data_IF_352550468697
#
_entry.id   IF_352550468697
#
_cell.length_a   1.000
_cell.length_b   1.000
_cell.length_c   1.000
_cell.angle_alpha   90.00
_cell.angle_beta   90.00
_cell.angle_gamma   90.00
#
_symmetry.space_group_name_H-M   'P 1'
#
loop_
_entity.id
_entity.type
_entity.pdbx_description
1 polymer ?
#
# COMPACT_ATOMS: atom_id res chain seq x y z
N UNK A 1 10.41 14.61 17.72
CA UNK A 1 9.56 14.12 16.00
C UNK A 1 9.17 12.76 15.87
N UNK A 2 8.01 12.24 15.69
CA UNK A 2 7.76 11.05 15.15
C UNK A 2 8.41 10.84 14.40
N UNK A 3 9.39 9.77 14.02
CA UNK A 3 9.35 9.18 12.92
C UNK A 3 9.00 8.14 11.91
N UNK A 4 7.55 8.02 12.47
CA UNK A 4 6.44 7.19 11.73
C UNK A 4 5.29 7.80 11.66
N UNK A 5 4.84 6.99 10.27
CA UNK A 5 3.33 7.45 10.29
C UNK A 5 2.74 6.32 11.25
N UNK A 6 1.33 6.65 11.56
CA UNK A 6 0.27 5.79 11.80
C UNK A 6 -0.31 4.72 10.98
N UNK A 7 -0.30 4.01 11.29
CA UNK A 7 -0.83 2.34 10.37
C UNK A 7 -1.65 2.52 10.40
N UNK A 8 -2.35 2.18 8.81
CA UNK A 8 -3.40 2.41 8.04
C UNK A 8 -4.15 0.86 7.49
N UNK A 9 -4.97 0.70 7.22
CA UNK A 9 -5.49 -0.21 6.04
C UNK A 9 -5.17 0.05 4.63
N UNK A 10 -5.37 -1.21 4.01
CA UNK A 10 -4.31 -1.32 2.27
C UNK A 10 -5.64 -0.23 1.76
N UNK A 11 -6.58 -0.15 1.86
CA UNK A 11 -7.38 1.10 1.13
C UNK A 11 -7.06 2.41 1.43
N UNK A 12 -7.08 2.82 2.59
CA UNK A 12 -6.42 3.74 2.86
C UNK A 12 -5.19 4.41 2.61
N UNK A 13 -4.22 3.66 2.80
CA UNK A 13 -3.14 3.77 1.99
C UNK A 13 -2.63 3.71 0.49
N UNK A 14 -3.65 3.10 -0.26
CA UNK A 14 -3.82 3.68 -1.57
C UNK A 14 -5.11 4.84 -1.99
N UNK A 15 -5.59 5.14 -1.05
CA UNK A 15 -6.42 6.36 -1.26
C UNK A 15 -5.39 7.36 -0.93
N UNK A 16 -4.58 7.51 -0.15
CA UNK A 16 -3.68 8.88 0.32
C UNK A 16 -2.54 9.09 -0.49
N UNK A 17 -1.85 7.64 -1.19
CA UNK A 17 -1.24 8.00 -2.16
C UNK A 17 -1.98 8.46 -3.49
N UNK A 18 -3.36 8.26 -3.84
CA UNK A 18 -3.97 8.61 -4.25
C UNK A 18 -4.03 10.04 -4.18
N UNK A 19 -4.41 10.87 -2.98
CA UNK A 19 -4.15 12.09 -2.38
C UNK A 19 -2.74 12.90 -2.76
N UNK A 20 -1.92 12.16 -2.40
CA UNK A 20 -0.23 12.76 -2.85
C UNK A 20 -0.17 13.01 -4.32
N UNK A 21 -0.47 12.11 -5.21
CA UNK A 21 -0.18 12.31 -6.46
C UNK A 21 -1.07 13.34 -6.55
N UNK A 22 -2.15 13.20 -7.04
CA UNK A 22 -3.34 14.97 -6.72
C UNK A 22 -2.43 15.88 -6.39
N UNK A 23 -1.99 15.95 -5.32
CA UNK A 23 -1.38 17.33 -5.39
C UNK A 23 0.17 17.25 -5.70
N UNK A 24 0.72 16.37 -6.42
CA UNK A 24 1.76 16.29 -6.98
C UNK A 24 2.38 15.63 -8.77
N UNK A 25 1.51 16.61 -9.74
CA UNK A 25 1.15 16.16 -11.18
C UNK A 25 2.62 16.27 -11.69
N UNK A 26 3.48 16.78 -11.43
CA UNK A 26 4.81 16.51 -11.97
C UNK A 26 5.14 14.86 -11.62
N UNK A 27 4.54 14.25 -10.87
CA UNK A 27 4.40 12.70 -10.72
C UNK A 27 3.88 11.74 -12.16
N UNK A 28 2.78 12.20 -12.43
CA UNK A 28 2.42 11.99 -13.30
C UNK A 28 3.04 12.69 -14.73
N UNK A 29 3.40 13.69 -14.80
CA UNK A 29 4.36 14.16 -16.24
C UNK A 29 5.58 13.30 -15.71
N UNK A 30 6.17 13.09 -15.45
CA UNK A 30 7.70 12.08 -14.92
C UNK A 30 7.51 10.45 -15.47
N UNK A 31 6.07 9.50 -15.05
CA UNK A 31 6.21 8.73 -15.02
C UNK A 31 5.61 8.46 -16.80
N UNK A 32 5.37 9.71 -17.44
CA UNK A 32 4.39 9.77 -18.40
C UNK A 32 5.47 9.71 -19.58
N UNK A 33 6.58 10.80 -19.06
CA UNK A 33 7.70 11.35 -19.88
C UNK A 33 8.32 8.89 -19.97
N UNK A 34 8.98 8.40 -18.74
CA UNK A 34 9.09 7.44 -18.65
C UNK A 34 8.18 6.30 -19.45
N UNK A 35 7.12 6.47 -19.52
CA UNK A 35 6.06 5.51 -20.39
C UNK A 35 6.45 5.89 -22.04
N UNK A 36 6.77 7.01 -22.16
CA UNK A 36 6.97 7.38 -23.73
C UNK A 36 8.47 6.88 -23.78
N UNK A 37 9.55 6.99 -23.40
CA UNK A 37 11.03 6.44 -23.40
C UNK A 37 10.68 4.92 -23.79
N UNK A 38 10.02 4.60 -22.76
CA UNK A 38 10.01 2.87 -23.07
C UNK A 38 9.09 2.34 -24.02
N UNK A 39 8.55 3.55 -24.40
CA UNK A 39 7.18 3.05 -25.59
C UNK A 39 8.12 3.16 -27.25
N UNK A 40 8.73 4.03 -27.25
CA UNK A 40 9.82 4.25 -28.41
C UNK A 40 10.86 3.09 -28.42
N UNK A 41 11.65 2.64 -27.52
CA UNK A 41 12.11 1.49 -27.08
C UNK A 41 11.82 0.68 -27.94
N UNK A 42 10.95 0.19 -27.44
CA UNK A 42 9.83 -1.01 -28.01
C UNK A 42 9.53 -0.87 -29.60
N UNK A 43 9.78 0.39 -29.97
CA UNK A 43 8.99 0.19 -31.36
C UNK A 43 10.28 0.58 -32.00
N UNK A 44 11.07 1.14 -32.00
CA UNK A 44 12.39 1.07 -32.41
C UNK A 44 13.95 0.52 -32.99
N UNK A 45 14.82 0.93 -33.35
CA UNK A 45 16.40 -0.14 -34.02
C UNK A 45 16.74 0.35 -32.80
N UNK A 46 16.29 1.30 -31.95
CA UNK A 46 17.75 1.48 -31.36
C UNK A 46 17.05 1.23 -29.71
N UNK A 47 15.86 0.46 -29.31
CA UNK A 47 15.36 -0.36 -28.85
C UNK A 47 16.34 -0.72 -27.53
N UNK A 48 17.82 -1.75 -27.37
CA UNK A 48 18.46 -1.66 -26.34
C UNK A 48 19.13 -0.98 -25.67
N UNK A 49 19.69 0.16 -26.32
CA UNK A 49 19.93 1.65 -26.08
C UNK A 49 19.02 2.98 -24.53
N UNK A 50 17.46 2.56 -25.43
CA UNK A 50 16.05 3.29 -24.63
C UNK A 50 15.83 2.43 -23.79
N UNK A 51 16.05 1.61 -23.28
CA UNK A 51 15.85 0.42 -22.11
C UNK A 51 16.49 0.56 -20.75
N UNK A 52 17.92 0.84 -21.32
CA UNK A 52 19.41 0.76 -20.43
C UNK A 52 18.62 2.31 -19.89
N UNK A 53 18.50 3.36 -20.81
CA UNK A 53 18.21 4.59 -20.46
C UNK A 53 16.96 4.79 -20.08
N UNK A 54 15.52 4.53 -20.22
CA UNK A 54 14.36 3.72 -19.69
C UNK A 54 15.15 3.35 -18.26
N UNK A 55 15.86 2.49 -17.80
CA UNK A 55 15.94 1.83 -16.75
C UNK A 55 16.15 2.90 -15.68
N UNK A 56 17.46 3.64 -16.09
CA UNK A 56 18.13 4.49 -15.11
C UNK A 56 17.13 5.74 -14.82
N UNK A 57 16.04 5.92 -15.85
CA UNK A 57 15.20 6.92 -15.73
C UNK A 57 13.59 6.40 -15.02
N UNK A 58 13.65 5.01 -14.77
CA UNK A 58 12.71 4.46 -13.92
C UNK A 58 13.25 5.07 -12.24
N UNK A 59 14.44 4.27 -12.34
CA UNK A 59 15.02 4.72 -10.68
C UNK A 59 15.46 5.54 -10.33
N UNK A 60 15.72 6.52 -10.64
CA UNK A 60 15.68 7.75 -10.57
C UNK A 60 14.00 8.44 -10.39
N UNK A 61 12.98 8.12 -11.07
CA UNK A 61 11.88 8.79 -10.63
C UNK A 61 10.95 7.77 -9.87
N UNK A 62 11.11 6.70 -9.59
CA UNK A 62 10.81 5.53 -8.24
C UNK A 62 11.46 6.71 -6.84
N UNK A 63 12.84 7.05 -7.24
CA UNK A 63 13.30 7.15 -5.95
C UNK A 63 12.71 8.66 -5.48
N UNK A 64 12.17 10.03 -6.63
CA UNK A 64 11.45 10.71 -6.36
C UNK A 64 10.46 10.71 -5.68
N UNK A 65 9.32 9.65 -6.18
CA UNK A 65 8.05 8.89 -5.72
C UNK A 65 8.20 9.11 -4.21
N UNK A 66 9.41 8.08 -3.76
CA UNK A 66 9.84 7.85 -2.49
C UNK A 66 9.51 8.94 -1.55
N UNK A 67 10.73 10.21 -1.89
CA UNK A 67 10.87 11.27 -1.12
C UNK A 67 9.92 12.27 -1.28
N UNK A 68 8.96 12.16 -2.19
CA UNK A 68 7.52 13.09 -2.04
C UNK A 68 6.74 12.09 -1.35
N UNK A 69 6.60 10.99 -1.14
CA UNK A 69 5.69 10.40 -0.24
C UNK A 69 6.07 10.63 1.47
N UNK A 70 7.44 10.85 1.50
CA UNK A 70 8.18 11.02 3.11
C UNK A 70 7.48 12.50 2.89
N UNK A 71 7.77 13.45 2.08
CA UNK A 71 7.91 15.01 2.56
C UNK A 71 6.05 15.40 3.12
N UNK A 72 5.15 14.53 1.67
CA UNK A 72 3.87 14.48 2.03
C UNK A 72 3.34 13.75 3.27
N UNK A 73 4.22 12.72 3.68
CA UNK A 73 3.32 12.03 4.47
C UNK A 73 3.50 12.43 6.04
N UNK A 74 4.87 13.60 6.44
CA UNK A 74 4.65 14.31 7.18
C UNK A 74 4.30 15.51 7.06
N UNK A 75 3.66 16.17 6.23
CA UNK A 75 3.12 17.43 5.95
C UNK A 75 4.02 18.85 5.90
N UNK A 76 5.41 17.96 5.61
CA UNK A 76 6.46 18.68 4.87
C UNK A 76 6.13 19.23 3.47
N UNK A 77 6.96 20.64 3.40
CA UNK A 77 6.87 20.79 2.12
C UNK A 77 7.40 20.68 1.25
N UNK A 78 6.97 19.86 -0.17
CA UNK A 78 7.45 18.93 -1.09
C UNK A 78 8.54 19.73 -1.95
N UNK A 79 10.17 19.79 -1.60
CA UNK A 79 11.40 20.53 -2.58
C UNK A 79 11.88 19.17 -3.28
N UNK A 80 11.48 19.16 -4.18
CA UNK A 80 12.22 18.72 -6.13
C UNK A 80 13.28 18.78 -5.74
N UNK A 81 13.81 20.15 -5.31
CA UNK A 81 15.39 20.21 -5.63
C UNK A 81 16.51 19.20 -4.51
N UNK A 82 16.17 19.30 -3.26
CA UNK A 82 16.34 18.84 -2.49
C UNK A 82 16.13 17.01 -2.22
N UNK A 83 15.16 16.52 -2.85
CA UNK A 83 14.47 15.27 -3.13
C UNK A 83 15.84 14.67 -4.24
N UNK A 84 15.79 15.91 -5.60
CA UNK A 84 16.71 15.42 -6.33
C UNK A 84 18.28 15.05 -6.09
N UNK A 85 18.42 16.07 -5.32
CA UNK A 85 20.32 15.59 -5.12
C UNK A 85 20.25 14.32 -4.07
N UNK A 86 19.37 14.03 -3.13
CA UNK A 86 19.19 13.09 -2.51
C UNK A 86 19.40 11.60 -3.10
N UNK A 87 18.37 11.79 -4.36
CA UNK A 87 18.34 10.61 -5.51
C UNK A 87 19.68 10.31 -6.15
N UNK A 88 19.91 11.49 -6.60
CA UNK A 88 21.68 11.81 -7.31
C UNK A 88 22.30 10.77 -6.36
N UNK A 89 22.88 11.64 -5.45
CA UNK A 89 23.57 10.93 -4.69
C UNK A 89 23.66 9.29 -4.23
N UNK A 90 22.35 8.97 -3.68
CA UNK A 90 22.12 7.71 -3.25
C UNK A 90 21.94 6.62 -4.95
N UNK A 91 22.17 7.44 -6.05
CA UNK A 91 21.85 6.35 -7.23
C UNK A 91 22.61 5.27 -7.58
N UNK A 92 24.11 5.49 -7.53
CA UNK A 92 24.86 3.96 -7.28
C UNK A 92 23.68 3.14 -6.20
N UNK A 93 23.75 3.08 -5.01
CA UNK A 93 23.00 2.47 -4.09
C UNK A 93 21.71 1.60 -4.48
N UNK A 94 20.93 2.43 -5.21
CA UNK A 94 19.80 2.55 -5.88
C UNK A 94 19.90 1.09 -6.97
N UNK A 95 21.16 1.53 -8.14
CA UNK A 95 21.64 0.54 -8.82
C UNK A 95 21.72 -0.78 -8.01
N UNK A 96 22.63 -1.19 -7.56
CA UNK A 96 23.44 -1.82 -6.23
C UNK A 96 22.04 -2.69 -5.81
N UNK A 97 20.92 -2.15 -5.33
CA UNK A 97 19.41 -2.89 -4.79
C UNK A 97 18.64 -3.14 -6.20
N UNK A 98 18.69 -2.70 -6.80
CA UNK A 98 17.79 -3.12 -8.03
C UNK A 98 18.69 -4.19 -9.10
N UNK A 99 20.06 -4.31 -8.50
CA UNK A 99 20.64 -5.73 -9.55
C UNK A 99 20.33 -6.84 -8.08
N UNK A 100 20.44 -6.59 -7.15
CA UNK A 100 19.80 -7.44 -6.03
C UNK A 100 18.58 -8.19 -5.88
N UNK A 101 17.65 -6.98 -6.07
CA UNK A 101 16.79 -7.52 -6.57
C UNK A 101 15.93 -8.34 -7.25
N UNK A 102 16.19 -7.79 -8.86
CA UNK A 102 16.64 -8.50 -10.15
C UNK A 102 16.45 -10.07 -10.38
N UNK A 103 18.05 -10.00 -9.75
CA UNK A 103 19.07 -11.28 -9.51
C UNK A 103 17.98 -12.01 -8.52
N UNK A 104 17.78 -12.15 -7.25
CA UNK A 104 16.94 -12.29 -6.07
C UNK A 104 15.37 -13.16 -6.69
N UNK A 105 14.67 -11.95 -7.27
CA UNK A 105 13.10 -12.37 -7.66
C UNK A 105 13.00 -12.93 -8.74
N UNK A 106 14.09 -12.76 -9.70
CA UNK A 106 14.01 -14.15 -11.13
C UNK A 106 14.54 -15.37 -10.96
N UNK A 107 15.52 -15.34 -9.38
CA UNK A 107 16.14 -16.59 -9.49
C UNK A 107 14.76 -17.76 -8.26
N UNK A 108 14.31 -16.46 -7.44
CA UNK A 108 13.29 -16.97 -6.79
C UNK A 108 11.85 -17.40 -7.68
N UNK A 109 11.59 -16.42 -8.86
CA UNK A 109 10.62 -16.73 -9.77
C UNK A 109 10.80 -18.40 -10.65
N UNK A 110 12.05 -18.52 -11.05
CA UNK A 110 12.78 -19.37 -11.60
C UNK A 110 12.82 -21.16 -10.85
N UNK A 111 12.68 -20.71 -9.25
CA UNK A 111 13.04 -22.26 -8.82
C UNK A 111 11.25 -22.01 -8.52
N UNK A 112 10.21 -21.47 -7.86
CA UNK A 112 9.11 -21.77 -7.26
C UNK A 112 8.43 -20.10 -7.33
N UNK A 113 7.12 -20.31 -8.05
CA UNK A 113 6.57 -18.55 -8.18
C UNK A 113 6.07 -18.11 -6.52
N UNK A 114 5.60 -18.62 -5.86
CA UNK A 114 5.56 -18.07 -4.27
C UNK A 114 6.64 -17.55 -4.08
N UNK A 115 8.14 -18.83 -3.72
CA UNK A 115 8.80 -17.80 -3.01
C UNK A 115 9.28 -16.55 -3.82
N UNK A 116 9.31 -16.54 -5.03
CA UNK A 116 9.86 -15.19 -6.12
C UNK A 116 8.99 -14.07 -5.77
N UNK A 117 7.77 -14.33 -5.28
CA UNK A 117 6.70 -13.08 -5.24
C UNK A 117 7.08 -12.70 -3.68
N UNK A 118 7.54 -13.84 -2.48
CA UNK A 118 7.61 -13.32 -1.45
C UNK A 118 8.94 -12.38 -1.51
N UNK A 119 10.12 -12.92 -2.03
CA UNK A 119 10.83 -12.03 -2.09
C UNK A 119 11.25 -10.77 -2.77
N UNK A 120 9.95 -10.76 -3.95
CA UNK A 120 9.94 -9.40 -5.01
C UNK A 120 8.86 -8.64 -3.33
N UNK A 121 8.29 -8.99 -2.71
CA UNK A 121 7.57 -7.87 -1.54
C UNK A 121 8.52 -7.99 -0.38
N UNK A 122 9.45 -8.29 0.27
CA UNK A 122 10.34 -8.41 1.35
C UNK A 122 11.16 -7.25 0.56
N UNK A 123 11.74 -7.38 -0.73
CA UNK A 123 12.91 -6.63 -0.94
C UNK A 123 12.10 -5.04 -1.74
N UNK A 124 11.24 -4.89 -1.94
CA UNK A 124 10.28 -3.80 -2.60
C UNK A 124 10.59 -2.85 -1.56
N UNK A 125 10.40 -2.95 -0.17
CA UNK A 125 10.88 -2.02 0.52
C UNK A 125 12.30 -1.48 0.85
N UNK A 126 13.34 -1.66 0.14
CA UNK A 126 14.48 -1.22 -0.03
C UNK A 126 14.84 -0.22 -0.80
N UNK A 127 14.63 0.13 -1.85
CA UNK A 127 14.44 1.11 -2.51
C UNK A 127 14.03 2.75 -1.72
N UNK A 128 12.64 2.42 -1.08
CA UNK A 128 12.67 3.85 -0.16
C UNK A 128 13.45 3.94 0.66
N UNK A 129 14.16 2.38 1.54
CA UNK A 129 15.14 2.34 2.46
C UNK A 129 16.08 3.29 2.55
N UNK A 130 16.79 3.20 0.89
CA UNK A 130 17.79 3.55 0.55
C UNK A 130 17.62 5.01 0.44
N UNK A 131 17.10 5.95 -0.29
CA UNK A 131 16.92 6.78 -0.37
C UNK A 131 16.20 7.69 1.03
N UNK A 132 14.90 7.51 1.58
CA UNK A 132 14.55 8.16 2.46
C UNK A 132 15.18 8.09 3.99
N UNK A 133 16.33 7.03 4.07
CA UNK A 133 16.92 7.01 5.29
C UNK A 133 18.61 6.70 4.99
N UNK A 134 18.68 7.43 3.32
CA UNK A 134 19.84 7.91 3.20
C UNK A 134 21.14 6.42 3.57
N UNK A 135 20.21 4.68 3.23
CA UNK A 135 21.03 3.76 4.06
C UNK A 135 21.98 3.23 2.32
N UNK A 136 22.87 2.57 2.63
CA UNK A 136 23.77 2.02 1.74
C UNK A 136 23.01 0.78 1.09
N UNK A 137 23.48 -0.02 0.36
CA UNK A 137 22.44 -0.69 -0.86
C UNK A 137 22.21 -1.72 0.21
N UNK A 138 23.37 -2.73 1.11
CA UNK A 138 23.13 -3.90 1.84
C UNK A 138 22.06 -3.25 3.02
N UNK A 139 22.60 -2.25 3.95
CA UNK A 139 21.37 -1.54 4.79
C UNK A 139 20.29 -1.61 4.52
N UNK A 140 19.60 -0.97 3.29
CA UNK A 140 18.51 -0.76 2.64
C UNK A 140 17.82 -2.55 3.00
N UNK A 141 18.86 -3.31 2.55
CA UNK A 141 18.06 -4.73 2.24
C UNK A 141 17.80 -5.44 3.64
N UNK A 142 18.40 -5.21 4.40
CA UNK A 142 18.41 -5.80 6.07
C UNK A 142 17.26 -4.73 6.48
N UNK A 143 16.91 -3.17 5.83
CA UNK A 143 16.05 -2.62 6.39
C UNK A 143 14.45 -3.05 5.90
N UNK A 144 15.05 -3.35 4.24
CA UNK A 144 13.53 -3.65 3.95
C UNK A 144 12.76 -4.69 4.84
N UNK A 145 13.78 -5.78 4.71
CA UNK A 145 13.67 -7.53 5.17
C UNK A 145 12.57 -7.13 6.78
N UNK A 146 13.04 -6.16 7.23
CA UNK A 146 12.76 -5.83 8.94
C UNK A 146 11.02 -4.97 8.79
N UNK A 147 10.78 -4.33 8.01
CA UNK A 147 9.55 -3.21 7.83
C UNK A 147 9.22 -3.97 7.17
N UNK A 148 8.87 -4.76 5.78
CA UNK A 148 8.40 -5.73 5.22
C UNK A 148 7.39 -6.60 5.91
N UNK A 149 8.37 -7.06 7.02
CA UNK A 149 7.64 -8.76 7.95
C UNK A 149 6.15 -8.61 8.27
N UNK A 150 5.91 -7.16 8.64
CA UNK A 150 4.39 -7.41 9.42
C UNK A 150 3.10 -6.79 8.62
N UNK A 151 3.65 -6.72 7.24
CA UNK A 151 2.88 -6.27 6.07
C UNK A 151 2.76 -6.80 4.76
N UNK A 152 3.65 -7.91 4.41
CA UNK A 152 3.50 -8.90 3.42
C UNK A 152 1.67 -8.64 2.99
N UNK A 153 0.65 -9.06 3.32
CA UNK A 153 -0.55 -9.20 2.72
C UNK A 153 -1.09 -7.64 2.40
N UNK A 154 -0.24 -6.80 2.45
CA UNK A 154 -0.89 -4.91 2.35
C UNK A 154 0.34 -4.92 1.26
N UNK A 155 1.19 -5.16 1.03
CA UNK A 155 1.97 -4.70 0.19
C UNK A 155 1.56 -6.07 -1.31
N UNK A 156 1.07 -6.81 -1.14
CA UNK A 156 1.02 -7.94 -1.72
C UNK A 156 -0.65 -7.19 -2.69
N UNK A 157 -1.70 -7.04 -1.45
CA UNK A 157 -3.09 -6.72 -2.00
C UNK A 157 -2.34 -5.18 -3.24
N UNK A 158 -1.45 -4.47 -2.84
CA UNK A 158 -0.92 -3.21 -3.70
C UNK A 158 -0.46 -3.71 -4.91
N UNK A 159 0.28 -4.90 -5.20
CA UNK A 159 1.08 -5.42 -5.88
C UNK A 159 0.18 -5.97 -7.15
N UNK A 160 -0.95 -6.80 -6.85
CA UNK A 160 -1.94 -7.49 -7.12
C UNK A 160 -2.94 -6.33 -7.59
N UNK A 161 -3.41 -5.34 -6.93
CA UNK A 161 -3.85 -3.99 -7.20
C UNK A 161 -3.44 -3.53 -8.88
N UNK A 162 -1.88 -3.17 -8.93
CA UNK A 162 -1.68 -2.54 -10.11
C UNK A 162 -1.30 -3.81 -11.19
N UNK A 163 -1.09 -5.02 -10.56
CA UNK A 163 -0.94 -6.18 -12.04
C UNK A 163 -2.21 -5.85 -12.57
N UNK A 164 -3.15 -6.04 -12.01
CA UNK A 164 -4.85 -6.31 -12.00
C UNK A 164 -5.06 -5.26 -13.07
N UNK A 165 -4.77 -3.80 -13.12
CA UNK A 165 -4.83 -2.61 -14.05
C UNK A 165 -4.18 -2.70 -15.13
N UNK A 166 -2.90 -3.00 -14.53
CA UNK A 166 -2.27 -3.59 -16.44
C UNK A 166 -3.07 -4.51 -16.95
N UNK A 167 -3.70 -5.78 -16.35
CA UNK A 167 -3.76 -6.58 -17.02
C UNK A 167 -5.33 -6.23 -17.94
N UNK A 168 -5.83 -5.84 -17.05
CA UNK A 168 -7.51 -5.44 -17.74
C UNK A 168 -6.66 -4.21 -18.83
N UNK A 169 -6.24 -3.05 -18.98
CA UNK A 169 -5.83 -2.25 -19.81
C UNK A 169 -5.18 -3.53 -20.71
N UNK A 170 -4.54 -4.14 -21.25
CA UNK A 170 -3.35 -5.09 -21.65
C UNK A 170 -4.81 -5.54 -22.33
N UNK A 171 -5.80 -6.25 -21.72
CA UNK A 171 -7.23 -7.36 -22.38
C UNK A 171 -7.44 -6.35 -23.09
N UNK A 172 -7.93 -5.03 -22.95
CA UNK A 172 -9.06 -4.09 -23.64
C UNK A 172 -8.34 -3.83 -24.73
N UNK A 173 -6.56 -3.75 -24.89
CA UNK A 173 -6.11 -3.11 -25.97
C UNK A 173 -6.13 -4.47 -27.00
N UNK A 174 -6.18 -5.74 -26.43
CA UNK A 174 -6.21 -6.84 -26.86
C UNK A 174 -7.88 -7.02 -27.59
N UNK A 175 -8.75 -6.72 -27.24
CA UNK A 175 -9.97 -6.78 -27.69
C UNK A 175 -10.48 -5.75 -28.54
N UNK A 176 -10.07 -4.79 -28.63
CA UNK A 176 -10.11 -3.56 -29.86
C UNK A 176 -9.17 -3.47 -30.98
N UNK A 177 -8.11 -4.17 -30.82
CA UNK A 177 -7.21 -4.35 -32.23
C UNK A 177 -8.06 -5.88 -32.93
N UNK A 178 -8.16 -6.99 -31.84
CA UNK A 178 -8.38 -7.94 -32.45
C UNK A 178 -7.00 -9.14 -32.65
N UNK A 179 -5.75 -8.54 -31.95
CA UNK A 179 -4.03 -9.31 -32.29
C UNK A 179 -3.73 -9.13 -33.30
N UNK A 180 -4.23 -8.09 -34.38
CA UNK A 180 -4.10 -7.81 -35.48
C UNK A 180 -2.36 -6.89 -35.42
N UNK A 181 -1.51 -6.91 -36.80
CA UNK A 181 -0.84 -5.94 -36.22
C UNK A 181 -0.64 -4.70 -36.09
N UNK A 182 -1.87 -4.06 -34.95
CA UNK A 182 -2.19 -2.58 -34.72
C UNK A 182 -1.93 -3.31 -33.27
N UNK A 183 -2.08 -3.96 -32.37
CA UNK A 183 -1.94 -4.71 -31.36
C UNK A 183 -0.80 -4.34 -30.91
N UNK A 184 -0.10 -4.66 -30.57
CA UNK A 184 1.30 -3.82 -30.19
C UNK A 184 1.71 -2.82 -30.19
N UNK A 185 1.71 -1.76 -31.03
CA UNK A 185 1.44 -0.69 -30.88
C UNK A 185 0.31 0.01 -30.05
N UNK A 186 -0.74 -0.07 -30.08
CA UNK A 186 -1.87 -0.02 -29.09
C UNK A 186 -1.65 -0.49 -28.14
N UNK A 187 -0.93 -1.67 -27.33
CA UNK A 187 -0.52 -1.74 -26.19
C UNK A 187 0.52 -0.97 -25.74
N UNK A 188 1.38 -0.63 -26.44
CA UNK A 188 2.75 -0.07 -25.87
C UNK A 188 1.94 1.06 -25.36
N UNK A 189 1.02 2.12 -26.56
CA UNK A 189 0.57 2.93 -26.15
C UNK A 189 -0.19 3.38 -24.83
N UNK A 190 -0.97 2.24 -24.61
CA UNK A 190 -1.92 2.27 -23.72
C UNK A 190 -0.90 1.83 -22.19
N UNK A 191 0.11 0.88 -22.46
CA UNK A 191 0.77 1.09 -21.40
C UNK A 191 1.57 1.92 -20.91
N UNK A 192 2.34 2.68 -21.59
CA UNK A 192 2.74 4.37 -20.92
C UNK A 192 1.26 5.28 -20.59
N UNK A 193 0.58 5.21 -20.95
CA UNK A 193 -0.68 6.10 -20.16
C UNK A 193 -0.81 5.38 -18.53
N UNK A 194 -0.95 4.14 -18.98
CA UNK A 194 -1.39 3.44 -17.53
C UNK A 194 -0.23 3.18 -16.73
N UNK A 195 1.53 3.66 -17.12
CA UNK A 195 2.27 3.41 -15.74
C UNK A 195 2.16 4.91 -15.51
N UNK A 196 2.29 6.26 -16.40
CA UNK A 196 1.78 7.73 -15.80
C UNK A 196 1.24 7.53 -14.92
N UNK A 197 0.33 6.64 -14.16
CA UNK A 197 -0.87 7.07 -13.58
C UNK A 197 -0.57 5.64 -12.06
N UNK A 198 -0.94 4.47 -12.49
CA UNK A 198 -0.10 3.35 -11.56
C UNK A 198 1.36 3.73 -10.92
N UNK A 199 2.10 4.01 -11.78
CA UNK A 199 3.95 3.92 -11.61
C UNK A 199 3.50 5.09 -10.21
N UNK A 200 3.50 5.66 -10.40
CA UNK A 200 3.62 6.81 -9.07
C UNK A 200 2.74 6.30 -7.85
N UNK A 201 1.38 5.54 -7.88
CA UNK A 201 0.29 5.22 -6.92
C UNK A 201 1.45 4.29 -6.35
N UNK A 202 1.80 3.25 -6.61
CA UNK A 202 2.77 2.25 -6.05
C UNK A 202 3.61 2.84 -5.60
N UNK A 203 4.80 3.70 -6.19
CA UNK A 203 5.78 3.98 -5.32
C UNK A 203 5.60 4.26 -3.91
N UNK A 204 4.17 5.59 -4.28
CA UNK A 204 3.76 6.40 -3.37
C UNK A 204 3.25 5.47 -1.55
N UNK A 205 2.75 4.36 -2.28
CA UNK A 205 2.12 3.44 -1.27
C UNK A 205 3.35 2.69 -0.99
N UNK A 206 4.60 2.27 -1.75
CA UNK A 206 5.82 1.34 -0.89
C UNK A 206 6.33 2.63 -0.17
N UNK A 207 6.41 3.47 -0.24
CA UNK A 207 7.19 4.47 0.84
C UNK A 207 6.24 4.56 1.71
N UNK A 208 4.47 4.97 1.94
CA UNK A 208 4.27 5.12 3.13
C UNK A 208 4.23 3.87 3.87
N UNK A 209 3.99 2.76 3.25
CA UNK A 209 4.24 0.97 4.03
C UNK A 209 5.62 0.99 4.38
N UNK A 210 6.67 1.85 4.12
CA UNK A 210 7.65 1.52 4.87
C UNK A 210 7.81 2.63 5.95
N UNK A 211 7.66 3.46 5.72
CA UNK A 211 7.29 4.62 6.71
C UNK A 211 6.69 4.65 7.95
N UNK A 212 5.26 3.83 8.04
CA UNK A 212 4.73 3.38 8.98
C UNK A 212 5.34 1.95 9.61
N UNK A 213 6.57 1.16 8.74
CA UNK A 213 6.96 0.18 9.93
C UNK A 213 8.69 0.36 10.14
N UNK A 214 9.14 1.56 9.76
CA UNK A 214 10.60 1.54 9.74
C UNK A 214 11.05 1.42 11.15
N UNK A 215 10.37 2.09 12.60
CA UNK A 215 10.82 2.72 13.82
C UNK A 215 10.68 0.52 14.29
N UNK A 216 9.70 0.27 13.81
CA UNK A 216 9.73 -1.13 14.48
C UNK A 216 11.09 -1.83 14.50
N UNK A 217 11.69 -2.33 13.60
CA UNK A 217 13.01 -3.00 13.26
C UNK A 217 13.81 -2.85 15.08
N UNK A 218 13.41 -1.62 15.43
CA UNK A 218 14.35 -1.24 17.00
C UNK A 218 13.79 -1.88 17.96
N UNK A 219 12.25 -1.96 18.24
CA UNK A 219 11.93 -1.76 19.39
C UNK A 219 10.97 -3.43 19.95
N UNK A 220 11.30 -4.23 18.79
CA UNK A 220 10.86 -5.87 19.06
C UNK A 220 12.01 -6.85 19.65
N UNK A 221 12.32 -6.91 21.05
CA UNK A 221 12.86 -8.14 21.60
C UNK A 221 11.82 -8.84 21.35
N UNK A 222 12.15 -10.17 20.69
CA UNK A 222 11.67 -11.92 20.28
C UNK A 222 10.69 -11.71 21.72
N UNK A 223 9.74 -11.33 22.05
CA UNK A 223 8.54 -11.94 22.81
C UNK A 223 7.41 -12.41 21.42
N UNK A 224 7.60 -13.94 21.38
CA UNK A 224 6.71 -15.03 21.03
C UNK A 224 5.60 -14.60 21.44
N UNK A 225 4.63 -13.99 21.42
CA UNK A 225 3.08 -14.23 22.06
C UNK A 225 2.50 -14.43 20.87
N UNK A 226 2.55 -15.89 20.48
CA UNK A 226 1.67 -16.65 20.13
C UNK A 226 0.24 -16.40 21.16
N UNK A 227 -0.84 -16.05 21.21
CA UNK A 227 -2.01 -15.94 21.58
C UNK A 227 -1.89 -16.66 22.94
N UNK A 228 -1.81 -16.41 24.11
CA UNK A 228 -2.02 -16.86 25.32
C UNK A 228 -2.81 -15.72 26.01
N UNK A 229 -4.13 -16.18 26.00
CA UNK A 229 -4.90 -15.40 27.04
C UNK A 229 -4.62 -16.20 28.37
N UNK A 230 -4.40 -15.44 29.35
CA UNK A 230 -4.78 -15.27 30.70
C UNK A 230 -5.65 -16.21 30.61
N UNK A 231 -5.31 -17.21 30.88
CA UNK A 231 -6.60 -18.10 31.60
C UNK A 231 -6.99 -17.51 33.15
N UNK A 232 -8.49 -16.77 33.37
CA UNK A 232 -8.58 -15.94 34.32
C UNK A 232 -8.79 -17.34 35.42
N UNK A 233 -7.48 -17.11 36.41
CA UNK A 233 -7.58 -17.90 37.58
C UNK A 233 -8.58 -17.09 38.90
N UNK A 234 -9.42 -17.26 38.19
CA UNK A 234 -10.84 -16.63 39.51
C UNK A 234 -10.37 -18.16 40.93
N UNK A 235 -10.50 -17.28 41.94
CA UNK A 235 -10.31 -18.78 42.84
C UNK A 235 -11.82 -19.01 42.89
N UNK A 236 -11.91 -20.32 42.88
CA UNK A 236 -13.10 -20.98 43.47
C UNK A 236 -13.36 -20.65 44.77
N UNK A 237 -14.59 -19.47 44.87
CA UNK A 237 -15.41 -19.57 46.44
C UNK A 237 -16.51 -20.58 46.49
N UNK A 238 -15.57 -21.51 47.48
CA UNK A 238 -17.06 -22.45 48.34
C UNK A 238 -17.44 -21.81 49.26
N UNK A 239 -18.63 -21.96 49.18
CA UNK A 239 -20.17 -21.64 49.92
C UNK A 239 -20.79 -20.85 49.39
N UNK A 240 -22.44 -21.07 49.89
CA UNK A 240 -22.99 -21.94 50.89
C UNK A 240 -24.17 -22.44 49.92
N UNK A 241 -24.63 -23.86 50.52
CA UNK A 241 -26.06 -24.77 49.79
C UNK A 241 -26.88 -23.98 50.92
N UNK A 242 -28.13 -23.09 50.30
CA UNK A 242 -29.71 -23.13 50.21
C UNK A 242 -29.77 -23.27 49.32
N UNK A 243 -30.66 -24.62 49.26
CA UNK A 243 -31.81 -24.99 48.56
C UNK A 243 -33.10 -24.25 49.43
N UNK A 244 -33.62 -23.00 48.67
CA UNK A 244 -35.04 -23.22 49.16
C UNK A 244 -36.06 -23.14 48.39
N UNK A 245 -36.81 -24.76 48.60
CA UNK A 245 -37.77 -24.92 47.75
C UNK A 245 -39.49 -24.58 48.46
N UNK A 246 -40.14 -23.89 47.94
CA UNK A 246 -41.39 -23.53 48.40
C UNK A 246 -41.91 -22.37 47.76
N UNK A 247 -42.82 -22.75 46.87
CA UNK A 247 -44.32 -22.61 46.36
C UNK A 247 -44.76 -20.90 46.93
N UNK A 248 -45.83 -20.28 45.55
CA UNK A 248 -46.49 -19.89 45.79
C UNK A 248 -46.37 -18.44 44.49
N UNK A 249 -47.05 -18.05 43.51
CA UNK A 249 -48.69 -18.25 43.27
C UNK A 249 -48.66 -17.77 41.94
N UNK A 250 -49.65 -18.55 40.73
CA UNK A 250 -50.06 -17.33 39.44
C UNK A 250 -51.18 -16.31 40.39
N UNK A 251 -50.87 -15.09 40.18
CA UNK A 251 -51.84 -13.91 39.76
C UNK A 251 -51.96 -13.13 38.52
N UNK A 252 -52.33 -13.25 37.72
CA UNK A 252 -53.07 -12.56 36.99
C UNK A 252 -54.63 -12.65 36.91
N UNK A 253 -55.70 -11.29 36.50
CA UNK A 253 -55.58 -10.39 36.23
C UNK A 253 -56.21 -9.21 36.75
N UNK A 254 -56.10 -7.87 36.66
CA UNK A 254 -57.18 -6.95 36.44
C UNK A 254 -56.93 -5.86 35.70
N UNK A 255 -58.44 -5.92 34.34
CA UNK A 255 -58.62 -5.19 33.77
C UNK A 255 -58.96 -3.66 34.42
N UNK A 256 -58.64 -2.62 33.68
CA UNK A 256 -59.84 -1.32 33.36
C UNK A 256 -59.38 -0.10 32.80
N UNK A 257 -59.40 -0.06 31.30
CA UNK A 257 -60.40 0.62 30.80
C UNK A 257 -59.87 2.31 30.60
N UNK A 258 -60.06 2.25 29.11
CA UNK A 258 -60.10 3.39 28.33
C UNK A 258 -60.73 4.32 28.51
N UNK A 259 -60.43 5.86 28.68
CA UNK A 259 -60.87 7.35 28.34
C UNK A 259 -60.16 7.86 28.05
N UNK A 260 -61.54 8.25 27.04
CA UNK A 260 -60.87 9.13 25.76
C UNK A 260 -61.82 10.41 26.36
N UNK A 261 -60.80 11.68 26.03
CA UNK A 261 -61.56 12.86 26.23
C UNK A 261 -60.53 13.80 24.89
N UNK A 262 -61.84 13.96 24.22
CA UNK A 262 -62.09 14.98 22.94
C UNK A 262 -62.25 16.10 24.10
N UNK A 263 -61.51 16.94 23.40
CA UNK A 263 -62.15 18.57 23.43
C UNK A 263 -61.39 19.34 22.05
N UNK A 264 -62.12 19.16 21.41
CA UNK A 264 -62.67 20.50 20.36
C UNK A 264 -63.01 21.52 20.96
N UNK A 265 -62.03 22.52 20.62
CA UNK A 265 -62.95 23.89 19.91
C UNK A 265 -61.93 24.83 19.95
N UNK A 266 -61.93 25.55 18.57
CA UNK A 266 -62.34 27.12 17.84
C UNK A 266 -61.59 27.93 18.33
N UNK A 267 -60.80 28.81 17.03
CA UNK A 267 -61.43 29.76 16.77
C UNK A 267 -59.99 30.02 15.22
N UNK A 268 -60.25 30.21 14.59
CA UNK A 268 -60.80 31.38 13.38
C UNK A 268 -60.10 32.57 13.30
N UNK A 269 -59.72 32.67 11.96
CA UNK A 269 -60.29 33.60 10.78
C UNK A 269 -58.91 35.15 11.51
N UNK A 270 -58.06 35.27 10.46
CA UNK A 270 -57.96 36.28 9.90
C UNK A 270 -56.36 36.08 8.67
#
# INVERSE_FOLDING_TARGET
MTTTLDRKGGIATVREAASWLGQNPVLIVAYLALGIVNALGELGVLAGLLSIVGLFVMLYVDGLSHLVARDEGFGETVDLSSASETVVDQFLSLIGIFIIYAVAVTIGLILLIIPGIYLALRLSLAFPACVIDRKDTFESIDASWDAAGGNLLKLLGITILAALVFGVATGVAALLTGLDETFFAVTVAVSAVVTAIVGPLVELAYARVYLENRDRAVDEPDDGDTTDEPWDDEPWDEGDDTWDDGTEAWDEPESTSWDVDDDDRDRRDR
#
